data_IF_183474432642
#
_entry.id   IF_183474432642
#
_cell.length_a   1.000
_cell.length_b   1.000
_cell.length_c   1.000
_cell.angle_alpha   90.00
_cell.angle_beta   90.00
_cell.angle_gamma   90.00
#
_symmetry.space_group_name_H-M   'P 1'
#
loop_
_entity.id
_entity.type
_entity.pdbx_description
1 polymer ?
#
# COMPACT_ATOMS: atom_id res chain seq x y z
N UNK A 1 10.11 8.59 -13.48
CA UNK A 1 9.69 10.13 -14.14
C UNK A 1 8.91 9.30 -15.12
N UNK A 2 9.26 8.57 -16.15
CA UNK A 2 8.52 7.89 -17.42
C UNK A 2 7.19 7.68 -17.50
N UNK A 3 6.96 6.82 -16.52
CA UNK A 3 5.75 6.15 -16.08
C UNK A 3 4.47 7.58 -15.88
N UNK A 4 4.97 8.68 -15.61
CA UNK A 4 4.07 9.62 -15.19
C UNK A 4 3.74 10.60 -16.82
N UNK A 5 4.46 10.25 -17.59
CA UNK A 5 4.60 11.06 -19.28
C UNK A 5 3.45 10.47 -20.14
N UNK A 6 2.81 9.16 -19.93
CA UNK A 6 2.19 8.21 -20.26
C UNK A 6 0.57 9.27 -20.57
N UNK A 7 -0.05 8.77 -21.82
CA UNK A 7 -1.41 9.50 -21.47
C UNK A 7 -2.30 9.58 -20.95
N UNK A 8 -3.16 7.77 -20.19
CA UNK A 8 -3.67 7.02 -19.67
C UNK A 8 -3.41 8.06 -17.81
N UNK A 9 -2.34 9.09 -17.19
CA UNK A 9 -2.26 9.72 -15.89
C UNK A 9 -2.58 10.97 -16.24
N UNK A 10 -3.83 11.51 -17.56
CA UNK A 10 -3.67 12.55 -17.66
C UNK A 10 -4.75 13.28 -16.72
N UNK A 11 -5.56 11.88 -16.91
CA UNK A 11 -7.05 12.17 -16.06
C UNK A 11 -6.79 11.92 -14.52
N UNK A 12 -5.70 11.48 -14.00
CA UNK A 12 -5.22 11.41 -13.03
C UNK A 12 -4.53 9.97 -12.77
N UNK A 13 -3.88 9.99 -11.66
CA UNK A 13 -3.05 8.30 -11.00
C UNK A 13 -3.21 8.24 -10.00
N UNK A 14 -2.84 6.97 -9.78
CA UNK A 14 -2.30 6.19 -8.24
C UNK A 14 -1.33 5.69 -7.83
N UNK A 15 -0.15 6.07 -7.03
CA UNK A 15 1.31 5.28 -6.65
C UNK A 15 0.69 4.66 -5.65
N UNK A 16 1.03 3.16 -5.83
CA UNK A 16 1.12 1.61 -5.18
C UNK A 16 2.84 1.65 -4.33
N UNK A 17 2.72 1.79 -3.76
CA UNK A 17 4.71 1.48 -3.04
C UNK A 17 5.45 1.97 -3.62
N UNK A 18 4.81 3.27 -3.91
CA UNK A 18 6.36 4.38 -4.05
C UNK A 18 5.50 5.60 -3.45
N UNK A 19 6.51 6.51 -2.98
CA UNK A 19 7.64 6.58 -2.62
C UNK A 19 7.96 5.45 -1.68
N UNK A 20 8.92 5.21 -1.27
CA UNK A 20 9.62 4.29 0.13
C UNK A 20 10.03 5.21 1.02
N UNK A 21 10.87 6.38 0.84
CA UNK A 21 11.53 6.72 1.50
C UNK A 21 11.52 8.07 1.11
N UNK A 22 11.93 9.23 2.37
CA UNK A 22 11.78 10.37 2.25
C UNK A 22 12.76 11.21 1.00
N UNK A 23 13.78 10.80 0.37
CA UNK A 23 14.05 10.81 -0.41
C UNK A 23 13.68 10.65 -2.38
N UNK A 24 12.97 9.64 -1.82
CA UNK A 24 11.67 9.73 -3.15
C UNK A 24 11.06 10.25 -3.40
N UNK A 25 10.10 10.59 -2.04
CA UNK A 25 9.47 11.79 -1.75
C UNK A 25 9.68 13.23 -2.42
N UNK A 26 10.80 13.62 -2.01
CA UNK A 26 11.08 14.84 -1.96
C UNK A 26 11.28 14.48 -4.27
N UNK A 27 11.91 13.68 -4.86
CA UNK A 27 11.69 13.54 -6.04
C UNK A 27 10.67 13.92 -6.73
N UNK A 28 9.56 13.05 -6.24
CA UNK A 28 8.72 12.98 -6.73
C UNK A 28 7.53 14.61 -6.69
N UNK A 29 7.96 15.04 -5.49
CA UNK A 29 7.30 16.40 -5.22
C UNK A 29 7.65 17.52 -5.99
N UNK A 30 9.20 17.20 -6.48
CA UNK A 30 10.31 17.82 -7.60
C UNK A 30 9.55 17.73 -8.91
N UNK A 31 9.02 16.53 -9.02
CA UNK A 31 8.60 15.78 -10.65
C UNK A 31 7.22 16.89 -11.06
N UNK A 32 6.48 16.44 -9.82
CA UNK A 32 4.89 16.99 -10.06
C UNK A 32 4.94 18.13 -9.84
N UNK A 33 5.72 19.04 -9.73
CA UNK A 33 5.73 20.75 -9.40
C UNK A 33 6.19 21.36 -10.60
N UNK A 34 7.30 19.95 -11.73
CA UNK A 34 7.39 20.33 -13.23
C UNK A 34 6.57 20.18 -13.65
N UNK A 35 5.51 18.93 -13.52
CA UNK A 35 4.47 18.85 -14.65
C UNK A 35 3.05 19.70 -14.11
N UNK A 36 2.99 20.38 -12.96
CA UNK A 36 1.79 21.33 -12.53
C UNK A 36 0.55 20.59 -11.97
N UNK A 37 1.14 19.22 -11.69
CA UNK A 37 0.17 18.10 -11.34
C UNK A 37 0.56 17.73 -9.76
N UNK A 38 0.24 18.45 -8.94
CA UNK A 38 0.15 18.27 -7.41
C UNK A 38 -0.59 17.28 -7.12
N UNK A 39 -0.13 16.13 -5.68
CA UNK A 39 -0.56 15.49 -5.46
C UNK A 39 -2.24 15.93 -4.71
N UNK A 40 -3.31 15.50 -4.81
CA UNK A 40 -4.66 15.58 -4.01
C UNK A 40 -4.15 15.07 -2.28
N UNK A 41 -3.92 13.76 -2.05
CA UNK A 41 -4.00 13.37 -1.09
C UNK A 41 -2.58 12.08 -0.67
N UNK A 42 -2.29 11.77 0.06
CA UNK A 42 -1.31 10.41 1.00
C UNK A 42 -2.46 9.74 1.61
N UNK A 43 -2.63 8.37 1.08
CA UNK A 43 -3.57 7.36 2.12
C UNK A 43 -2.20 6.95 2.37
N UNK A 44 -2.06 6.61 4.16
CA UNK A 44 -1.52 5.82 4.70
C UNK A 44 -2.84 4.83 5.71
N UNK A 45 -2.15 3.47 5.52
CA UNK A 45 -3.05 2.02 6.06
C UNK A 45 -2.20 2.00 7.00
N UNK A 46 -2.65 2.16 8.00
CA UNK A 46 -2.34 2.01 10.10
C UNK A 46 -2.92 0.65 10.15
N UNK A 47 -1.70 -0.49 10.48
CA UNK A 47 -2.30 -1.58 11.02
C UNK A 47 -1.02 -1.62 12.26
N UNK A 48 -1.56 -2.35 13.62
CA UNK A 48 -0.33 -3.07 14.10
C UNK A 48 0.28 -4.16 13.53
N UNK A 49 1.57 -4.10 14.16
CA UNK A 49 2.85 -5.19 13.77
C UNK A 49 2.15 -6.46 13.74
N UNK A 50 1.77 -6.76 15.21
CA UNK A 50 1.46 -8.16 15.09
C UNK A 50 0.10 -8.90 14.06
N UNK A 51 -0.57 -7.66 13.97
CA UNK A 51 -1.86 -8.25 12.49
C UNK A 51 -1.18 -8.19 11.84
N UNK A 52 -0.24 -7.72 11.25
CA UNK A 52 0.39 -7.32 9.65
C UNK A 52 1.19 -8.34 9.96
N UNK A 53 1.35 -9.26 10.98
CA UNK A 53 2.66 -10.67 10.64
C UNK A 53 1.74 -11.48 10.47
N UNK A 54 0.34 -11.67 11.10
CA UNK A 54 -0.33 -12.40 11.31
C UNK A 54 -1.05 -12.68 9.95
N UNK A 55 -1.71 -11.85 9.35
CA UNK A 55 -2.41 -12.00 7.97
C UNK A 55 -1.44 -12.02 7.40
N UNK A 56 -0.05 -11.51 7.21
CA UNK A 56 0.81 -12.07 5.91
C UNK A 56 1.53 -12.94 5.84
N UNK A 57 1.69 -14.10 7.02
CA UNK A 57 2.11 -15.43 7.69
C UNK A 57 0.46 -16.61 7.26
N UNK A 58 -0.33 -15.83 7.44
CA UNK A 58 -1.64 -16.57 7.02
C UNK A 58 -2.02 -16.51 5.52
N UNK A 59 -1.03 -15.45 4.78
CA UNK A 59 -1.44 -15.36 3.33
C UNK A 59 -1.24 -16.93 2.45
N UNK A 60 -1.90 -17.12 1.39
CA UNK A 60 -1.39 -18.07 0.26
C UNK A 60 -1.57 -17.59 -0.78
N UNK A 61 -1.34 -18.63 -2.16
CA UNK A 61 -0.98 -17.97 -3.46
C UNK A 61 -1.33 -19.50 -3.95
N UNK A 62 -2.71 -19.59 -4.75
CA UNK A 62 -2.88 -20.45 -6.06
C UNK A 62 -1.98 -20.47 -6.64
N UNK A 63 -1.23 -21.71 -6.29
CA UNK A 63 -0.30 -22.42 -8.03
C UNK A 63 -0.97 -22.60 -9.22
N UNK A 64 -2.48 -22.97 -9.71
CA UNK A 64 -3.07 -22.82 -10.66
C UNK A 64 -3.48 -21.57 -11.15
N UNK A 65 -4.15 -20.72 -10.25
CA UNK A 65 -4.60 -19.72 -10.87
C UNK A 65 -4.49 -18.00 -10.20
N UNK A 66 -3.24 -18.31 -9.55
CA UNK A 66 -2.50 -17.35 -8.89
C UNK A 66 -3.44 -16.32 -7.72
N UNK A 67 -4.68 -16.66 -7.25
CA UNK A 67 -5.30 -15.96 -6.32
C UNK A 67 -5.52 -16.46 -5.58
N UNK A 68 -5.13 -14.72 -4.59
CA UNK A 68 -5.03 -14.89 -2.94
C UNK A 68 -5.68 -15.94 -2.04
N UNK A 69 -5.67 -16.18 -1.33
CA UNK A 69 -6.80 -16.74 0.08
C UNK A 69 -5.90 -16.82 1.36
N UNK A 70 -6.40 -17.25 2.82
CA UNK A 70 -6.31 -16.94 3.94
C UNK A 70 -6.38 -18.17 4.91
N UNK A 71 -5.77 -18.93 5.30
CA UNK A 71 -5.86 -20.06 6.38
C UNK A 71 -6.49 -21.49 5.05
N UNK A 72 -6.56 -21.34 3.95
CA UNK A 72 -6.92 -22.81 3.32
C UNK A 72 -5.96 -23.63 2.70
N UNK A 73 -6.19 -25.07 2.70
CA UNK A 73 -4.95 -25.86 2.01
C UNK A 73 -5.40 -26.05 0.39
N UNK A 74 -6.68 -25.91 -0.01
CA UNK A 74 -7.02 -25.53 -1.12
C UNK A 74 -7.49 -24.02 -1.34
N UNK A 75 -7.34 -23.63 -3.06
CA UNK A 75 -7.77 -22.42 -3.66
C UNK A 75 -9.87 -22.53 -3.42
N UNK A 76 -10.16 -21.56 -2.79
CA UNK A 76 -11.40 -21.13 -3.34
C UNK A 76 -11.73 -21.15 -4.61
N UNK A 77 -11.47 -20.48 -5.25
CA UNK A 77 -11.43 -20.21 -6.99
C UNK A 77 -11.50 -21.30 -7.57
N UNK A 78 -10.40 -22.31 -7.66
CA UNK A 78 -10.66 -23.03 -9.02
C UNK A 78 -10.29 -24.58 -8.24
N UNK A 79 -10.12 -24.53 -6.95
CA UNK A 79 -9.65 -25.96 -6.06
C UNK A 79 -8.38 -26.59 -6.15
N UNK A 80 -7.01 -25.87 -6.94
CA UNK A 80 -5.81 -25.80 -6.99
C UNK A 80 -4.94 -25.66 -5.80
N UNK A 81 -4.13 -26.51 -5.80
CA UNK A 81 -2.81 -26.33 -4.61
C UNK A 81 -2.44 -25.34 -4.17
N UNK A 82 -2.58 -24.30 -2.64
CA UNK A 82 -1.71 -23.28 -2.47
C UNK A 82 -0.50 -23.38 -1.77
N UNK A 83 0.15 -22.26 -1.66
CA UNK A 83 1.29 -21.86 -1.60
C UNK A 83 1.84 -20.97 -0.69
N UNK A 84 2.71 -20.86 0.71
CA UNK A 84 2.66 -19.72 1.26
C UNK A 84 4.30 -18.87 0.13
N UNK A 85 4.36 -17.76 -0.17
CA UNK A 85 5.22 -16.94 -0.89
C UNK A 85 6.66 -16.89 0.58
N UNK A 86 7.77 -17.62 -0.69
CA UNK A 86 8.96 -16.97 0.56
C UNK A 86 9.02 -15.62 1.11
N UNK A 87 8.45 -14.48 0.72
CA UNK A 87 8.30 -13.56 1.57
C UNK A 87 6.93 -12.69 2.69
N UNK A 88 6.38 -14.19 2.50
CA UNK A 88 5.15 -14.10 4.31
C UNK A 88 5.71 -15.36 4.82
N UNK A 89 6.95 -15.59 5.01
CA UNK A 89 7.49 -16.38 5.91
C UNK A 89 8.20 -15.28 7.36
N UNK A 90 7.53 -15.46 8.41
CA UNK A 90 7.60 -15.05 9.57
C UNK A 90 9.11 -13.84 9.98
N UNK A 91 10.10 -14.53 9.57
CA UNK A 91 11.14 -13.60 9.62
C UNK A 91 11.34 -12.78 8.75
N UNK A 92 11.18 -13.19 7.35
CA UNK A 92 11.14 -12.08 6.39
C UNK A 92 10.06 -11.02 6.47
N UNK A 93 9.05 -11.40 7.14
CA UNK A 93 8.24 -9.96 7.45
C UNK A 93 9.07 -8.94 8.53
N UNK A 94 9.13 -9.64 9.51
CA UNK A 94 9.97 -8.85 10.63
C UNK A 94 11.14 -8.23 10.28
N UNK A 95 11.69 -8.60 9.03
CA UNK A 95 12.62 -7.85 8.34
C UNK A 95 12.22 -6.61 7.59
N UNK A 96 10.87 -6.65 6.82
CA UNK A 96 10.27 -6.08 6.18
C UNK A 96 9.59 -5.19 7.18
N UNK A 97 9.35 -4.78 8.03
CA UNK A 97 8.64 -4.36 9.27
C UNK A 97 10.11 -3.53 9.96
N UNK A 98 11.31 -3.91 9.70
CA UNK A 98 12.26 -2.90 10.66
C UNK A 98 12.31 -1.82 9.38
N UNK A 99 12.53 -2.42 7.79
CA UNK A 99 13.10 -1.43 7.37
C UNK A 99 11.97 -0.41 6.56
N UNK A 100 11.15 -0.88 7.01
CA UNK A 100 9.77 -0.21 6.94
C UNK A 100 9.89 1.10 7.69
N UNK A 101 9.94 0.72 9.09
CA UNK A 101 10.02 1.66 10.09
C UNK A 101 11.32 2.60 9.83
N UNK A 102 12.39 1.80 9.40
CA UNK A 102 13.84 2.66 9.62
C UNK A 102 13.22 3.93 7.97
N UNK A 103 13.08 3.32 7.10
CA UNK A 103 12.96 3.93 5.80
C UNK A 103 11.67 4.50 5.18
N UNK A 104 10.67 4.28 5.65
CA UNK A 104 8.98 4.14 4.81
C UNK A 104 8.01 5.25 6.48
N UNK A 105 8.70 4.53 7.15
CA UNK A 105 7.63 5.28 8.20
C UNK A 105 7.92 6.76 8.15
N UNK A 106 9.02 7.28 8.13
CA UNK A 106 9.77 8.79 8.03
C UNK A 106 8.64 9.66 6.76
N UNK A 107 8.60 9.29 5.82
CA UNK A 107 7.28 9.39 4.47
C UNK A 107 6.12 9.97 5.66
N UNK A 108 5.50 9.30 6.47
CA UNK A 108 4.33 9.98 7.03
C UNK A 108 4.40 11.12 7.66
N UNK A 109 5.32 11.58 8.45
CA UNK A 109 5.75 13.00 8.62
C UNK A 109 5.80 13.92 8.12
N UNK A 110 6.69 13.51 7.03
CA UNK A 110 6.74 14.31 5.88
C UNK A 110 5.47 14.70 5.21
N UNK A 111 4.94 14.17 5.01
CA UNK A 111 3.82 14.20 4.45
C UNK A 111 2.29 15.16 4.73
N UNK A 112 2.80 14.46 6.44
CA UNK A 112 1.69 15.34 7.51
C UNK A 112 2.30 16.74 7.35
N UNK A 113 3.63 17.01 7.26
CA UNK A 113 4.08 18.55 7.51
C UNK A 113 3.75 19.00 5.92
N UNK A 114 3.59 18.52 5.16
CA UNK A 114 3.11 18.79 3.54
C UNK A 114 1.08 18.96 4.04
N UNK A 115 0.39 18.55 4.55
CA UNK A 115 -0.50 18.75 4.98
C UNK A 115 -1.66 17.94 3.75
N UNK A 116 -0.97 16.68 3.30
CA UNK A 116 -1.52 15.60 2.40
C UNK A 116 -1.79 14.58 3.11
N UNK A 117 -1.32 13.70 4.37
CA UNK A 117 -1.59 13.12 5.01
C UNK A 117 -3.04 12.78 5.34
N UNK A 118 -3.95 11.23 5.06
CA UNK A 118 -4.80 10.83 5.68
C UNK A 118 -4.82 9.38 6.04
N UNK A 119 -4.74 8.99 7.31
CA UNK A 119 -4.70 7.54 7.46
C UNK A 119 -5.88 7.18 8.02
N UNK A 120 -6.24 6.43 7.55
CA UNK A 120 -7.35 5.18 7.11
C UNK A 120 -6.39 3.82 8.32
N UNK A 121 -7.15 3.57 9.33
CA UNK A 121 -7.08 1.85 10.09
C UNK A 121 -7.57 1.13 9.05
N UNK A 122 -6.87 -0.01 8.73
CA UNK A 122 -6.39 -1.48 7.78
C UNK A 122 -7.14 -2.74 8.54
N UNK A 123 -7.81 -2.00 10.25
CA UNK A 123 -8.29 -3.41 10.83
C UNK A 123 -9.50 -3.76 10.51
N UNK A 124 -9.90 -5.04 10.47
CA UNK A 124 -11.04 -4.96 9.85
C UNK A 124 -11.13 -6.17 8.56
N UNK A 125 -12.55 -5.80 7.64
CA UNK A 125 -12.96 -6.58 6.61
C UNK A 125 -12.38 -5.58 5.69
N UNK A 126 -12.26 -5.73 4.31
CA UNK A 126 -11.74 -5.07 3.29
C UNK A 126 -12.93 -4.15 2.49
N UNK A 127 -13.77 -4.48 2.77
CA UNK A 127 -15.01 -3.59 2.36
C UNK A 127 -15.02 -2.74 3.09
N UNK A 128 -15.05 -2.76 4.73
CA UNK A 128 -15.15 -1.80 6.00
C UNK A 128 -13.86 -0.52 5.20
N UNK A 129 -12.85 -1.27 5.16
CA UNK A 129 -11.54 -0.25 5.02
C UNK A 129 -11.73 0.48 3.47
N UNK A 130 -11.96 -0.59 2.82
CA UNK A 130 -12.62 0.28 1.50
C UNK A 130 -13.58 1.53 1.79
N UNK A 131 -14.97 1.52 2.25
CA UNK A 131 -15.63 2.34 2.50
C UNK A 131 -15.17 3.79 3.06
N UNK A 132 -13.97 3.12 4.45
CA UNK A 132 -13.62 4.21 5.29
C UNK A 132 -12.38 5.26 4.34
N UNK A 133 -11.70 4.60 3.32
CA UNK A 133 -11.17 4.92 2.59
C UNK A 133 -11.33 6.05 1.60
N UNK A 134 -12.48 5.64 0.70
CA UNK A 134 -13.37 6.77 -0.08
C UNK A 134 -13.65 7.59 0.56
N UNK A 135 -14.66 7.51 1.92
CA UNK A 135 -15.10 8.05 2.74
C UNK A 135 -14.03 9.51 3.19
N UNK A 136 -12.80 8.78 3.74
CA UNK A 136 -11.78 10.11 3.71
C UNK A 136 -11.11 10.48 2.58
N UNK A 137 -10.74 10.33 1.39
CA UNK A 137 -10.62 10.95 0.18
C UNK A 137 -11.45 11.63 -0.50
N UNK A 138 -12.71 11.58 -0.18
CA UNK A 138 -14.29 12.48 -1.07
C UNK A 138 -13.94 13.64 0.06
N UNK A 139 -13.79 13.91 0.60
CA UNK A 139 -13.53 15.06 1.80
C UNK A 139 -12.17 16.15 1.65
N UNK A 140 -11.04 15.70 0.22
CA UNK A 140 -10.11 15.83 0.38
C UNK A 140 -10.54 16.57 -1.50
N UNK A 141 -11.12 16.25 -2.08
CA UNK A 141 -11.86 16.06 -3.51
C UNK A 141 -12.54 17.37 -3.59
N UNK A 142 -13.20 17.92 -2.20
CA UNK A 142 -14.00 19.09 -2.54
C UNK A 142 -13.56 20.21 -2.56
#
# INVERSE_FOLDING_TARGET
KDRLTHDDVANGFLLDGFPRNVAQAEVLRAILAEKKTPLHAVLEFSLANEEIVARLSSRRTCRECGAPSVGVDKCPTCGGDVYQREDDKAEVIARRLEVYAEQTAPIISFYRNEGLLISVSAAGNVEDITVHAISALSRVTQ
#
